data_IF_742075596684
#
_entry.id   IF_742075596684
#
_cell.length_a   1.000
_cell.length_b   1.000
_cell.length_c   1.000
_cell.angle_alpha   90.00
_cell.angle_beta   90.00
_cell.angle_gamma   90.00
#
_symmetry.space_group_name_H-M   'P 1'
#
loop_
_entity.id
_entity.type
_entity.pdbx_description
1 polymer ?
#
# COMPACT_ATOMS: atom_id res chain seq x y z
N UNK A 1 39.52 23.20 -10.42
CA UNK A 1 38.07 22.77 -9.85
C UNK A 1 38.48 21.51 -9.07
N UNK A 2 37.78 21.68 -7.80
CA UNK A 2 37.59 20.24 -7.11
C UNK A 2 37.60 18.71 -8.04
N UNK A 3 37.40 18.09 -7.48
CA UNK A 3 37.23 16.87 -8.19
C UNK A 3 35.38 16.45 -7.55
N UNK A 4 34.59 16.06 -8.23
CA UNK A 4 33.26 15.80 -8.18
C UNK A 4 33.40 14.56 -7.13
N UNK A 5 33.02 14.42 -5.97
CA UNK A 5 32.56 13.22 -4.82
C UNK A 5 31.88 12.26 -5.62
N UNK A 6 32.37 11.04 -6.12
CA UNK A 6 31.75 10.25 -6.61
C UNK A 6 30.76 9.39 -5.54
N UNK A 7 29.61 9.68 -5.79
CA UNK A 7 28.73 9.21 -4.91
C UNK A 7 28.97 7.24 -5.06
N UNK A 8 29.28 7.52 -3.98
CA UNK A 8 29.56 5.71 -3.45
C UNK A 8 28.09 4.98 -3.06
N UNK A 9 27.80 4.32 -4.90
CA UNK A 9 26.48 3.33 -4.68
C UNK A 9 26.84 2.24 -3.47
N UNK A 10 25.81 2.26 -2.55
CA UNK A 10 26.45 1.74 -1.60
C UNK A 10 26.03 0.05 -2.20
N UNK A 11 26.70 -0.70 -1.88
CA UNK A 11 25.60 -2.61 -1.98
C UNK A 11 24.57 -2.36 -1.58
N UNK A 12 23.88 -3.45 -2.49
CA UNK A 12 22.39 -3.77 -2.09
C UNK A 12 22.58 -3.80 -0.72
N UNK A 13 21.74 -3.88 0.24
CA UNK A 13 21.42 -3.90 1.50
C UNK A 13 20.10 -5.10 1.79
N UNK A 14 21.05 -6.78 1.10
CA UNK A 14 20.31 -7.24 0.51
C UNK A 14 19.99 -7.93 2.39
N UNK A 15 20.74 -8.11 2.99
CA UNK A 15 20.57 -8.26 4.54
C UNK A 15 19.53 -7.54 4.98
N UNK A 16 18.69 -6.40 5.19
CA UNK A 16 17.58 -5.46 5.08
C UNK A 16 16.50 -6.47 4.64
N UNK A 17 16.57 -6.80 3.40
CA UNK A 17 15.77 -7.35 2.69
C UNK A 17 15.50 -8.94 3.22
N UNK A 18 17.03 -9.41 3.88
CA UNK A 18 16.28 -10.66 3.88
C UNK A 18 16.02 -10.70 5.49
N UNK A 19 15.91 -9.92 6.22
CA UNK A 19 15.32 -9.64 7.31
C UNK A 19 14.25 -9.08 7.77
N UNK A 20 13.38 -8.66 6.50
CA UNK A 20 12.47 -8.25 6.23
C UNK A 20 11.68 -8.81 5.91
N UNK A 21 12.31 -9.88 5.01
CA UNK A 21 11.34 -11.33 4.04
C UNK A 21 11.04 -12.65 5.29
N UNK A 22 11.86 -12.60 6.40
CA UNK A 22 12.03 -13.14 7.36
C UNK A 22 10.66 -13.07 8.27
N UNK A 23 11.13 -11.63 8.67
CA UNK A 23 9.65 -10.92 9.78
C UNK A 23 8.82 -11.03 9.29
N UNK A 24 8.60 -10.67 7.63
CA UNK A 24 7.12 -10.63 7.10
C UNK A 24 6.72 -12.24 6.82
N UNK A 25 7.52 -13.50 6.49
CA UNK A 25 7.19 -15.19 6.71
C UNK A 25 6.93 -15.23 7.65
N UNK A 26 7.18 -15.35 9.08
CA UNK A 26 6.80 -15.28 10.25
C UNK A 26 5.95 -14.37 10.46
N UNK A 27 5.38 -12.96 9.90
CA UNK A 27 3.75 -12.88 10.39
C UNK A 27 2.80 -13.05 9.12
N UNK A 28 3.40 -13.46 8.25
CA UNK A 28 2.42 -14.59 7.06
C UNK A 28 2.37 -15.69 7.87
N UNK A 29 3.12 -16.42 8.43
CA UNK A 29 2.88 -17.62 9.41
C UNK A 29 2.26 -17.65 10.43
N UNK A 30 2.35 -16.63 11.52
CA UNK A 30 1.09 -16.12 12.40
C UNK A 30 -0.20 -16.02 11.75
N UNK A 31 -0.01 -15.31 11.16
CA UNK A 31 -1.54 -15.33 10.18
C UNK A 31 -2.43 -16.71 9.43
N UNK A 32 -1.09 -17.13 8.87
CA UNK A 32 -1.26 -18.56 8.40
C UNK A 32 -1.78 -19.90 9.61
N UNK A 33 -3.19 -19.57 9.41
CA UNK A 33 -3.74 -20.50 10.28
C UNK A 33 -4.30 -21.70 8.92
N UNK A 34 -3.66 -23.03 8.87
CA UNK A 34 -3.93 -23.85 7.88
C UNK A 34 -5.71 -24.39 7.55
N UNK A 35 -6.53 -23.81 8.73
CA UNK A 35 -8.03 -23.83 7.95
C UNK A 35 -8.45 -22.70 7.50
N UNK A 36 -7.79 -21.12 7.63
CA UNK A 36 -7.99 -20.18 6.65
C UNK A 36 -7.40 -20.49 5.18
N UNK A 37 -6.32 -21.37 5.12
CA UNK A 37 -5.59 -22.09 4.02
C UNK A 37 -6.82 -22.57 3.50
N UNK A 38 -6.97 -23.82 4.12
CA UNK A 38 -8.17 -24.36 3.50
C UNK A 38 -9.45 -24.61 2.97
N UNK A 39 -9.84 -23.43 3.54
CA UNK A 39 -11.01 -22.81 3.13
C UNK A 39 -10.83 -21.43 2.22
N UNK A 40 -9.34 -21.10 1.92
CA UNK A 40 -8.86 -20.02 0.76
C UNK A 40 -9.00 -21.17 -0.30
N UNK A 41 -8.18 -22.20 0.04
CA UNK A 41 -7.89 -22.99 -1.09
C UNK A 41 -8.72 -24.07 -1.72
N UNK A 42 -9.96 -24.32 -0.81
CA UNK A 42 -10.93 -24.89 -1.40
C UNK A 42 -11.94 -23.40 -2.32
N UNK A 43 -12.10 -22.70 -1.93
CA UNK A 43 -12.82 -21.42 -2.56
C UNK A 43 -11.84 -21.41 -4.08
N UNK A 44 -10.19 -21.37 -4.14
CA UNK A 44 -9.68 -21.61 -5.16
C UNK A 44 -9.67 -22.54 -6.33
N UNK A 45 -9.54 -23.89 -5.55
CA UNK A 45 -10.03 -24.91 -6.53
C UNK A 45 -11.22 -25.19 -6.82
N UNK A 46 -12.05 -24.96 -6.36
CA UNK A 46 -13.46 -24.48 -6.80
C UNK A 46 -13.33 -23.75 -8.07
N UNK A 47 -12.43 -22.91 -8.33
CA UNK A 47 -11.96 -21.84 -9.32
C UNK A 47 -10.83 -22.03 -10.24
N UNK A 48 -11.17 -23.67 -10.41
CA UNK A 48 -9.64 -24.11 -11.02
C UNK A 48 -9.91 -25.00 -12.14
N UNK A 49 -11.42 -25.14 -12.40
CA UNK A 49 -11.53 -26.62 -12.87
C UNK A 49 -12.65 -26.07 -14.47
N UNK A 50 -11.81 -25.15 -15.09
CA UNK A 50 -11.87 -24.55 -16.67
C UNK A 50 -12.06 -23.50 -17.49
N UNK A 51 -11.16 -23.66 -18.02
CA UNK A 51 -10.71 -22.59 -19.52
C UNK A 51 -9.85 -23.06 -20.17
N UNK A 52 -10.28 -22.53 -21.69
CA UNK A 52 -9.91 -23.39 -22.96
C UNK A 52 -8.75 -22.53 -23.30
N UNK A 53 -7.54 -22.31 -22.96
CA UNK A 53 -6.39 -21.56 -23.39
C UNK A 53 -5.10 -22.34 -23.86
N UNK A 54 -4.20 -22.01 -24.49
CA UNK A 54 -3.32 -23.04 -25.37
C UNK A 54 -2.03 -22.78 -24.49
N UNK A 55 -1.15 -24.03 -24.93
CA UNK A 55 -0.02 -24.34 -23.87
C UNK A 55 1.39 -23.30 -23.37
N UNK A 56 0.92 -22.75 -22.81
CA UNK A 56 2.62 -21.49 -22.77
C UNK A 56 2.78 -22.15 -21.00
N UNK A 57 3.98 -22.17 -20.58
CA UNK A 57 4.96 -23.01 -19.39
C UNK A 57 4.46 -22.21 -18.38
N UNK A 58 3.33 -21.90 -17.59
CA UNK A 58 2.84 -22.86 -16.20
C UNK A 58 1.54 -22.96 -16.32
N UNK A 59 1.27 -24.13 -16.46
CA UNK A 59 -0.32 -24.48 -16.87
C UNK A 59 -1.29 -24.25 -15.47
N UNK A 60 -1.95 -23.40 -15.07
CA UNK A 60 -3.15 -22.89 -14.99
C UNK A 60 -3.74 -21.81 -15.45
N UNK A 61 -4.79 -22.47 -16.38
CA UNK A 61 -5.88 -21.59 -16.74
C UNK A 61 -6.73 -21.65 -15.90
N UNK A 62 -7.40 -20.06 -15.57
CA UNK A 62 -8.03 -19.74 -14.82
C UNK A 62 -9.95 -20.80 -15.02
N UNK A 63 -10.83 -20.61 -14.38
CA UNK A 63 -12.24 -21.78 -14.80
C UNK A 63 -13.63 -20.67 -15.09
N UNK A 64 -14.16 -21.41 -15.67
CA UNK A 64 -15.58 -20.99 -15.97
C UNK A 64 -16.12 -20.61 -14.80
N UNK A 65 -15.96 -19.62 -13.90
CA UNK A 65 -17.00 -18.90 -13.47
C UNK A 65 -17.93 -18.32 -14.00
N UNK A 66 -19.57 -19.69 -13.84
CA UNK A 66 -20.26 -19.27 -14.21
C UNK A 66 -20.44 -17.38 -14.14
N UNK A 67 -21.28 -16.71 -14.66
CA UNK A 67 -21.48 -15.55 -15.14
C UNK A 67 -22.08 -15.55 -13.84
N UNK A 68 -23.09 -16.56 -13.25
CA UNK A 68 -24.51 -15.85 -11.93
C UNK A 68 -23.17 -16.14 -10.88
N UNK A 69 -22.52 -17.03 -10.70
CA UNK A 69 -21.47 -16.92 -9.41
C UNK A 69 -20.74 -15.46 -9.31
N UNK A 70 -19.90 -15.55 -10.58
CA UNK A 70 -19.18 -13.91 -10.70
C UNK A 70 -20.22 -12.88 -10.31
N UNK A 71 -21.27 -12.77 -10.76
CA UNK A 71 -22.43 -11.72 -10.19
C UNK A 71 -22.70 -11.32 -8.70
N UNK A 72 -23.06 -12.59 -8.24
CA UNK A 72 -23.40 -13.18 -7.09
C UNK A 72 -21.76 -12.50 -5.70
N UNK A 73 -20.69 -12.80 -6.83
CA UNK A 73 -19.99 -12.12 -5.43
C UNK A 73 -19.19 -10.24 -6.14
N UNK A 74 -19.13 -10.42 -7.00
CA UNK A 74 -18.74 -8.73 -7.41
C UNK A 74 -20.43 -7.92 -6.39
N UNK A 75 -21.23 -8.76 -6.87
CA UNK A 75 -22.47 -7.76 -6.31
C UNK A 75 -22.39 -7.38 -4.70
N UNK A 76 -21.89 -8.89 -4.03
CA UNK A 76 -21.54 -9.16 -2.23
C UNK A 76 -20.34 -7.87 -1.94
N UNK A 77 -19.27 -7.74 -2.54
CA UNK A 77 -18.32 -7.13 -2.77
C UNK A 77 -18.63 -5.52 -3.03
N UNK A 78 -19.47 -5.19 -4.08
CA UNK A 78 -20.10 -3.97 -4.00
C UNK A 78 -21.19 -3.17 -2.91
N UNK A 79 -21.67 -4.31 -2.77
CA UNK A 79 -22.78 -3.90 -1.32
C UNK A 79 -21.85 -3.70 -0.20
N UNK A 80 -20.76 -4.41 0.01
CA UNK A 80 -19.91 -3.76 1.43
C UNK A 80 -19.71 -2.93 1.06
N UNK A 81 -18.86 -2.16 -0.25
CA UNK A 81 -17.93 -1.28 -0.38
C UNK A 81 -19.24 0.14 -0.67
N UNK A 82 -20.98 -0.02 -0.74
CA UNK A 82 -21.74 0.67 -0.93
C UNK A 82 -22.35 1.06 0.48
N UNK A 83 -21.89 -0.07 1.93
CA UNK A 83 -22.71 0.47 3.00
C UNK A 83 -20.81 1.06 3.93
N UNK A 84 -19.85 0.47 3.26
CA UNK A 84 -18.16 1.38 3.99
C UNK A 84 -18.00 2.75 3.82
N UNK A 85 -18.74 3.07 2.03
CA UNK A 85 -18.89 4.47 1.47
C UNK A 85 -19.77 5.21 2.28
N UNK A 86 -20.70 4.59 2.94
CA UNK A 86 -21.82 5.69 3.97
C UNK A 86 -21.05 5.75 5.46
N UNK A 87 -20.25 5.21 5.22
CA UNK A 87 -19.88 5.32 7.11
C UNK A 87 -18.73 6.25 7.11
N UNK A 88 -19.52 7.62 7.89
CA UNK A 88 -18.68 8.30 8.36
C UNK A 88 -17.99 8.90 9.33
N UNK A 89 -16.58 8.32 9.20
CA UNK A 89 -15.62 8.94 10.60
C UNK A 89 -14.77 10.34 11.07
N UNK A 90 -14.67 10.52 11.90
CA UNK A 90 -14.69 12.07 12.40
C UNK A 90 -13.02 12.05 11.93
N UNK A 91 -11.95 11.36 11.82
CA UNK A 91 -10.55 10.96 11.33
C UNK A 91 -10.34 9.61 10.35
N UNK A 92 -9.39 10.15 9.60
CA UNK A 92 -8.81 9.01 8.87
C UNK A 92 -7.42 8.31 9.45
N UNK A 93 -7.63 7.34 9.72
CA UNK A 93 -7.03 6.34 10.60
C UNK A 93 -7.38 4.52 10.63
N UNK A 94 -6.72 3.93 11.62
CA UNK A 94 -7.25 2.58 11.96
C UNK A 94 -8.46 2.62 12.52
N UNK A 95 -9.80 1.85 12.63
CA UNK A 95 -9.76 1.75 13.37
C UNK A 95 -9.92 0.56 14.49
N UNK A 96 -10.34 1.24 16.21
CA UNK A 96 -9.66 0.37 16.64
C UNK A 96 -10.99 -0.08 17.37
N UNK A 97 -11.13 -1.35 18.13
CA UNK A 97 -11.84 -2.15 18.73
C UNK A 97 -11.50 -1.29 20.72
N UNK A 98 -12.45 -0.80 20.80
CA UNK A 98 -12.52 -0.11 22.48
C UNK A 98 -13.16 -1.34 23.24
N UNK A 99 -12.72 -1.19 24.80
CA UNK A 99 -13.36 -2.27 25.52
C UNK A 99 -14.73 -2.45 26.02
N UNK A 100 -15.70 -1.67 25.14
CA UNK A 100 -16.94 -1.49 25.27
C UNK A 100 -17.38 -2.21 24.08
N UNK A 101 -16.62 -2.46 23.09
CA UNK A 101 -17.11 -3.00 21.82
C UNK A 101 -17.01 -2.05 20.68
N UNK A 102 -17.23 -0.23 20.83
CA UNK A 102 -17.64 0.42 20.24
C UNK A 102 -15.93 0.88 19.21
N UNK A 103 -16.12 1.09 18.06
CA UNK A 103 -14.96 1.37 17.16
C UNK A 103 -14.82 2.63 17.34
N UNK A 104 -13.83 3.29 17.34
CA UNK A 104 -12.87 4.57 17.36
C UNK A 104 -12.01 4.48 16.37
N UNK A 105 -11.82 5.44 15.64
CA UNK A 105 -10.18 6.31 14.59
C UNK A 105 -8.97 6.62 15.68
N UNK A 106 -8.35 5.72 15.98
CA UNK A 106 -7.17 5.69 16.60
C UNK A 106 -6.15 5.15 16.58
N UNK A 107 -4.36 5.92 16.76
CA UNK A 107 -3.93 5.26 16.53
C UNK A 107 -2.39 5.43 15.16
N UNK A 108 -1.47 5.18 14.82
CA UNK A 108 -0.66 5.63 13.13
C UNK A 108 -1.51 4.93 12.05
N UNK A 109 -1.66 5.80 11.13
CA UNK A 109 -1.92 5.52 10.16
C UNK A 109 -1.22 4.24 9.21
N UNK A 110 -1.58 3.14 8.83
CA UNK A 110 -1.53 2.04 8.39
C UNK A 110 -1.50 1.85 6.43
N UNK A 111 -0.49 2.60 6.17
CA UNK A 111 -0.46 3.23 4.59
C UNK A 111 0.75 1.88 3.85
N UNK A 112 0.44 1.79 2.71
CA UNK A 112 1.00 0.78 2.12
C UNK A 112 2.67 2.04 1.39
N UNK A 113 2.38 3.34 1.49
CA UNK A 113 3.31 4.83 1.55
C UNK A 113 4.03 4.53 2.64
N UNK A 114 4.15 4.32 3.62
CA UNK A 114 4.29 4.82 4.99
C UNK A 114 5.83 2.91 5.19
N UNK A 115 4.91 2.11 4.82
CA UNK A 115 5.92 1.14 4.74
C UNK A 115 7.20 0.69 3.84
N UNK A 116 6.77 1.42 2.72
CA UNK A 116 7.84 1.93 1.43
C UNK A 116 8.46 3.02 2.25
N UNK A 117 8.29 3.81 3.26
CA UNK A 117 9.42 4.61 3.39
C UNK A 117 9.93 4.15 4.39
N UNK A 118 9.63 3.43 5.36
CA UNK A 118 10.60 3.04 6.26
C UNK A 118 11.85 1.81 5.65
N UNK A 119 10.80 1.00 5.02
CA UNK A 119 11.75 0.14 4.28
C UNK A 119 12.83 0.53 3.72
N UNK A 120 12.43 1.71 2.39
CA UNK A 120 13.85 1.74 1.23
C UNK A 120 14.18 3.51 1.57
N UNK A 121 13.74 3.80 2.42
CA UNK A 121 14.36 5.61 2.95
C UNK A 121 15.84 5.05 3.91
N UNK A 122 14.94 4.82 5.28
CA UNK A 122 16.30 5.23 6.09
C UNK A 122 15.68 5.70 6.86
N UNK A 123 14.37 6.50 6.60
CA UNK A 123 14.04 7.49 7.49
C UNK A 123 13.36 7.40 8.94
N UNK A 124 14.01 8.96 9.74
CA UNK A 124 14.17 8.17 11.22
C UNK A 124 12.35 8.28 11.46
N UNK A 125 12.10 7.04 12.43
CA UNK A 125 10.91 7.38 12.59
C UNK A 125 10.07 8.41 13.43
N UNK A 126 11.21 9.48 13.91
CA UNK A 126 10.23 10.68 13.98
C UNK A 126 9.33 12.14 13.00
N UNK A 127 9.84 11.02 11.58
CA UNK A 127 9.42 11.94 10.51
C UNK A 127 8.43 10.84 9.99
N UNK A 128 7.70 9.77 10.34
CA UNK A 128 6.82 8.95 10.11
C UNK A 128 5.91 9.29 10.61
N UNK A 129 4.87 9.17 10.03
CA UNK A 129 3.53 10.11 10.60
C UNK A 129 2.98 8.87 11.58
N UNK A 130 2.45 9.57 12.67
CA UNK A 130 2.31 8.50 13.99
C UNK A 130 0.87 8.79 14.64
N UNK A 131 -0.11 10.18 14.04
CA UNK A 131 -1.49 10.25 14.54
C UNK A 131 -2.25 10.47 13.12
N UNK A 132 -3.35 10.12 13.65
CA UNK A 132 -4.76 9.59 12.54
C UNK A 132 -4.85 11.37 12.14
N UNK A 133 -5.62 11.48 10.50
CA UNK A 133 -5.15 13.39 9.92
C UNK A 133 -6.80 13.59 10.52
N UNK A 134 -7.44 14.41 10.64
CA UNK A 134 -8.35 15.10 11.17
C UNK A 134 -9.55 15.81 9.77
N UNK A 135 -8.84 15.76 8.96
CA UNK A 135 -9.49 16.06 7.53
C UNK A 135 -8.43 15.33 6.30
N UNK A 136 -9.34 15.12 4.87
CA UNK A 136 -9.46 15.33 4.03
C UNK A 136 -7.46 15.58 3.14
N UNK A 137 -7.96 17.07 3.95
CA UNK A 137 -6.28 17.75 3.51
C UNK A 137 -5.24 17.93 4.03
N UNK A 138 -5.49 17.53 5.43
CA UNK A 138 -4.50 16.90 6.58
C UNK A 138 -3.70 15.55 5.64
N UNK A 139 -4.66 15.07 5.43
CA UNK A 139 -4.01 13.70 4.90
C UNK A 139 -3.59 13.59 3.89
N UNK A 140 -3.84 14.30 3.06
CA UNK A 140 -2.96 14.69 1.40
C UNK A 140 -1.79 15.65 1.41
N UNK A 141 -1.75 16.76 2.26
CA UNK A 141 -0.30 17.41 2.76
C UNK A 141 0.52 16.09 3.23
N UNK A 142 0.04 16.00 4.58
CA UNK A 142 0.98 14.64 4.93
C UNK A 142 1.64 13.64 3.95
N UNK A 143 0.55 12.96 2.94
CA UNK A 143 1.25 12.12 1.76
C UNK A 143 2.18 12.85 0.71
N UNK A 144 2.30 14.07 0.53
CA UNK A 144 2.91 15.13 -0.22
C UNK A 144 4.12 14.76 0.60
N UNK A 145 4.07 15.88 1.78
CA UNK A 145 5.63 15.38 2.46
C UNK A 145 6.08 13.86 2.51
N UNK A 146 5.47 13.03 2.61
CA UNK A 146 5.72 11.33 2.46
C UNK A 146 6.62 11.33 1.00
N UNK A 147 6.00 11.74 -0.01
CA UNK A 147 6.24 11.88 -1.18
C UNK A 147 7.78 12.29 -1.24
N UNK A 148 8.18 13.27 -0.41
CA UNK A 148 8.78 14.01 -0.93
C UNK A 148 9.93 13.51 0.33
N UNK A 149 10.08 12.78 1.16
CA UNK A 149 10.56 12.22 2.02
C UNK A 149 11.49 10.95 1.27
N UNK A 150 10.37 10.78 0.53
CA UNK A 150 11.05 9.02 -0.63
C UNK A 150 11.92 9.67 -1.44
N UNK A 151 11.57 11.27 -2.03
CA UNK A 151 12.62 11.61 -2.90
C UNK A 151 14.05 11.68 -2.24
N UNK A 152 14.21 12.68 -1.03
CA UNK A 152 15.09 13.04 -0.43
C UNK A 152 16.22 11.49 0.35
N UNK A 153 15.37 10.81 0.86
CA UNK A 153 16.19 9.42 1.68
C UNK A 153 16.27 8.55 0.90
N UNK A 154 15.20 8.09 0.08
CA UNK A 154 15.80 7.20 -0.93
C UNK A 154 16.84 7.12 -1.62
N UNK A 155 17.74 5.96 -1.01
CA UNK A 155 19.23 6.11 -1.88
C UNK A 155 19.36 5.51 -3.11
N UNK A 156 18.80 3.92 -3.88
CA UNK A 156 18.71 3.29 -4.50
C UNK A 156 17.12 2.97 -4.71
N UNK A 157 17.63 3.40 -6.54
CA UNK A 157 16.39 2.75 -6.96
C UNK A 157 14.63 4.00 -7.11
N UNK A 158 15.42 4.56 -6.79
CA UNK A 158 14.15 6.08 -6.96
C UNK A 158 13.50 6.68 -7.94
N UNK A 159 14.89 6.71 -9.09
CA UNK A 159 14.91 7.49 -10.21
C UNK A 159 15.33 6.68 -10.83
N UNK A 160 15.03 6.63 -12.46
CA UNK A 160 15.85 5.97 -13.39
C UNK A 160 16.56 7.01 -14.53
N UNK A 161 16.98 8.09 -14.24
CA UNK A 161 17.59 9.05 -14.95
C UNK A 161 17.33 10.49 -14.28
N UNK A 162 17.76 11.15 -14.77
CA UNK A 162 17.31 13.05 -14.13
C UNK A 162 16.40 13.84 -14.56
N UNK A 163 15.98 12.95 -16.17
CA UNK A 163 14.37 13.51 -16.57
C UNK A 163 13.53 12.97 -15.78
N UNK A 164 13.58 12.04 -15.77
CA UNK A 164 12.32 11.21 -14.20
C UNK A 164 12.57 11.74 -13.05
N UNK A 165 13.58 11.87 -12.65
CA UNK A 165 13.97 12.96 -11.64
C UNK A 165 13.04 14.21 -12.03
N UNK A 166 13.75 15.19 -12.44
CA UNK A 166 12.74 16.52 -12.82
C UNK A 166 11.00 16.28 -12.39
N UNK A 167 10.82 14.96 -13.17
CA UNK A 167 9.19 14.69 -13.95
C UNK A 167 8.49 14.87 -11.93
N UNK A 168 9.43 13.79 -11.44
CA UNK A 168 9.00 13.29 -10.14
C UNK A 168 8.31 14.35 -9.60
N UNK A 169 9.99 15.44 -9.64
CA UNK A 169 9.70 16.55 -8.61
C UNK A 169 8.94 17.41 -8.61
N UNK A 170 8.70 17.47 -9.90
CA UNK A 170 7.44 18.48 -10.23
C UNK A 170 5.83 18.16 -9.61
N UNK A 171 5.82 16.69 -10.74
CA UNK A 171 4.66 16.33 -10.09
C UNK A 171 3.95 16.13 -8.55
N UNK A 172 5.36 15.87 -7.51
CA UNK A 172 5.28 15.73 -6.20
C UNK A 172 5.09 17.81 -5.46
N UNK A 173 5.41 18.13 -6.72
CA UNK A 173 5.19 19.66 -5.63
C UNK A 173 3.96 20.55 -6.36
N UNK A 174 3.46 20.12 -7.44
CA UNK A 174 2.22 20.21 -8.00
C UNK A 174 1.10 19.54 -7.25
N UNK A 175 1.11 17.98 -6.65
CA UNK A 175 0.40 17.20 -5.90
C UNK A 175 0.30 18.23 -4.15
N UNK A 176 1.66 18.77 -3.78
CA UNK A 176 2.13 19.41 -2.18
C UNK A 176 1.04 20.08 -2.72
N UNK A 177 1.35 21.73 -3.70
CA UNK A 177 0.28 22.68 -3.98
C UNK A 177 -0.85 22.29 -4.12
N UNK A 178 -1.66 21.95 -4.48
CA UNK A 178 -3.11 21.19 -4.64
C UNK A 178 -3.39 21.00 -3.44
N UNK A 179 -2.93 20.06 -2.60
CA UNK A 179 -2.97 19.51 -1.09
C UNK A 179 -3.03 20.57 -0.51
N UNK A 180 -2.54 21.26 -0.62
CA UNK A 180 -2.08 22.82 0.44
C UNK A 180 -2.94 24.20 0.26
N UNK A 181 -3.73 23.79 -0.76
CA UNK A 181 -5.16 24.78 -1.68
C UNK A 181 -6.50 23.63 -0.90
N UNK A 182 -6.54 22.65 -0.75
CA UNK A 182 -7.88 21.73 -0.37
C UNK A 182 -8.96 21.34 -1.46
N UNK A 183 -7.69 21.73 -2.66
CA UNK A 183 -8.02 21.18 -4.49
C UNK A 183 -7.81 19.89 -5.02
N UNK A 184 -7.83 19.17 -3.77
CA UNK A 184 -7.47 17.65 -4.26
C UNK A 184 -9.03 17.09 -4.63
N UNK A 185 -9.25 16.75 -5.74
CA UNK A 185 -10.37 16.19 -6.18
C UNK A 185 -10.66 14.62 -5.58
N UNK A 186 -11.50 15.38 -4.63
CA UNK A 186 -12.50 13.70 -4.07
C UNK A 186 -13.15 13.30 -4.78
N UNK A 187 -13.26 12.53 -5.55
CA UNK A 187 -14.49 11.47 -6.22
C UNK A 187 -14.28 10.51 -5.46
N UNK A 188 -15.88 10.55 -4.18
CA UNK A 188 -16.22 10.22 -3.84
C UNK A 188 -17.32 8.90 -4.62
#
# INVERSE_FOLDING_TARGET
MPPKLRYVRMPKDDLAWQKNDEEAETWEKSLNKADVYRTIADIIKNIRVGSDAPPDEDGVRAPDISEQKLEFLYGQMANIMLQLSALAFPRIGPLVQEADGRFTVSGRPLIQNMNSLVEFTGIPATLVPSQPYSSANEWYSALADMHFAQLTFQRNDAVLDEEDTRDKYVARQLFRRLASKGATFVWV
#
